data_IF_326288937335
#
_entry.id   IF_326288937335
#
_cell.length_a   1.000
_cell.length_b   1.000
_cell.length_c   1.000
_cell.angle_alpha   90.00
_cell.angle_beta   90.00
_cell.angle_gamma   90.00
#
_symmetry.space_group_name_H-M   'P 1'
#
loop_
_entity.id
_entity.type
_entity.pdbx_description
1 polymer ?
#
# COMPACT_ATOMS: atom_id res chain seq x y z
N UNK A 1 8.60 -17.48 -13.41
CA UNK A 1 7.88 -16.66 -12.45
C UNK A 1 5.91 -16.46 -12.31
N UNK A 2 5.58 -16.98 -11.68
CA UNK A 2 4.18 -16.93 -11.36
C UNK A 2 3.51 -15.80 -10.71
N UNK A 3 2.71 -14.64 -11.17
CA UNK A 3 1.98 -13.78 -10.68
C UNK A 3 0.82 -13.95 -10.87
N UNK A 4 -0.33 -13.45 -10.00
CA UNK A 4 -1.65 -13.49 -9.98
C UNK A 4 -1.72 -12.08 -9.76
N UNK A 5 -3.16 -11.73 -10.75
CA UNK A 5 -3.53 -10.53 -10.50
C UNK A 5 -4.71 -10.18 -9.34
N UNK A 6 -4.72 -9.47 -8.47
CA UNK A 6 -5.60 -9.63 -7.52
C UNK A 6 -6.74 -8.16 -8.23
N UNK A 7 -8.28 -8.55 -7.79
CA UNK A 7 -8.95 -7.23 -8.33
C UNK A 7 -8.96 -6.12 -6.96
N UNK A 8 -9.29 -5.05 -7.74
CA UNK A 8 -9.39 -3.77 -6.64
C UNK A 8 -10.99 -3.97 -5.82
N UNK A 9 -11.37 -4.47 -5.44
CA UNK A 9 -11.97 -5.00 -4.68
C UNK A 9 -12.75 -3.63 -3.36
N UNK A 10 -14.17 -3.38 -3.19
CA UNK A 10 -14.71 -2.53 -2.03
C UNK A 10 -13.65 -2.52 -0.90
N UNK A 11 -13.57 -3.80 -0.02
CA UNK A 11 -12.41 -3.49 0.96
C UNK A 11 -11.11 -3.67 0.61
N UNK A 12 -10.70 -3.59 -0.32
CA UNK A 12 -8.94 -2.96 -1.22
C UNK A 12 -9.33 -1.68 -1.42
N UNK A 13 -10.18 -0.99 -1.73
CA UNK A 13 -10.50 0.14 -1.83
C UNK A 13 -10.92 1.36 -0.38
N UNK A 14 -10.86 0.86 0.09
CA UNK A 14 -11.15 1.27 1.56
C UNK A 14 -9.94 1.10 3.05
N UNK A 15 -9.07 0.07 2.24
CA UNK A 15 -7.90 -0.03 2.96
C UNK A 15 -6.48 0.64 2.18
N UNK A 16 -7.29 1.18 0.92
CA UNK A 16 -6.05 2.12 0.14
C UNK A 16 -6.68 3.74 0.98
N UNK A 17 -7.53 3.81 1.06
CA UNK A 17 -8.12 5.17 1.46
C UNK A 17 -7.82 5.36 2.93
N UNK A 18 -7.49 4.46 4.03
CA UNK A 18 -6.98 4.33 5.10
C UNK A 18 -5.57 4.53 5.25
N UNK A 19 -4.77 3.77 4.05
CA UNK A 19 -3.76 3.67 3.77
C UNK A 19 -3.05 5.44 3.39
N UNK A 20 -3.76 5.63 2.34
CA UNK A 20 -3.92 7.45 2.24
C UNK A 20 -3.45 8.25 3.38
N UNK A 21 -4.96 8.00 3.86
CA UNK A 21 -5.11 8.74 5.39
C UNK A 21 -4.12 8.67 6.41
N UNK A 22 -3.26 7.14 6.40
CA UNK A 22 -2.23 7.32 7.28
C UNK A 22 -0.99 8.02 6.76
N UNK A 23 -0.91 7.62 5.76
CA UNK A 23 0.74 7.64 4.73
C UNK A 23 0.75 8.45 3.66
N UNK A 24 -0.42 9.38 3.36
CA UNK A 24 -0.28 9.96 2.01
C UNK A 24 0.43 11.04 1.76
N UNK A 25 0.79 11.31 0.09
CA UNK A 25 1.43 13.10 -0.33
C UNK A 25 0.97 13.32 0.12
N UNK A 26 1.63 14.88 0.79
CA UNK A 26 1.42 16.07 0.88
C UNK A 26 1.48 16.12 2.09
N UNK A 27 1.51 14.99 3.59
CA UNK A 27 0.81 15.53 5.23
C UNK A 27 2.55 14.53 5.34
N UNK A 28 2.63 12.69 5.11
CA UNK A 28 3.29 12.27 5.77
C UNK A 28 4.25 12.13 5.21
N UNK A 29 5.49 11.91 5.66
CA UNK A 29 6.85 11.41 5.38
C UNK A 29 7.36 10.57 4.10
N UNK A 30 6.07 9.28 4.38
CA UNK A 30 6.37 8.39 3.64
C UNK A 30 5.47 8.37 2.21
N UNK A 31 4.87 9.74 2.22
CA UNK A 31 4.07 10.32 1.04
C UNK A 31 3.69 9.09 -0.21
N UNK A 32 2.99 8.29 0.44
CA UNK A 32 2.10 6.89 -0.68
C UNK A 32 1.24 7.90 -1.25
N UNK A 33 1.26 8.09 -2.77
CA UNK A 33 0.69 7.95 -3.79
C UNK A 33 -0.69 7.38 -3.76
N UNK A 34 -1.44 7.41 -5.18
CA UNK A 34 -2.76 6.29 -5.58
C UNK A 34 -1.99 5.11 -5.20
N UNK A 35 -1.18 4.53 -6.22
CA UNK A 35 -0.55 3.36 -6.65
C UNK A 35 -0.40 2.94 -5.59
N UNK A 36 0.42 3.44 -4.85
CA UNK A 36 1.23 2.82 -3.31
C UNK A 36 0.37 2.48 -2.60
N UNK A 37 -0.86 3.28 -2.63
CA UNK A 37 -1.61 2.80 -1.46
C UNK A 37 -2.75 1.33 -1.92
N UNK A 38 -3.16 1.14 -3.28
CA UNK A 38 -3.01 -0.24 -3.61
C UNK A 38 -2.17 -1.05 -3.44
N UNK A 39 -0.65 -0.69 -3.61
CA UNK A 39 0.20 -2.06 -3.15
C UNK A 39 0.30 -2.02 -1.67
N UNK A 40 -0.01 -1.20 -1.00
CA UNK A 40 0.10 -1.36 0.62
C UNK A 40 -1.42 -2.09 0.90
N UNK A 41 -2.28 -1.55 0.47
CA UNK A 41 -3.94 -2.69 0.54
C UNK A 41 -3.63 -4.24 -0.04
N UNK A 42 -3.12 -4.13 -0.50
CA UNK A 42 -2.77 -5.38 -0.91
C UNK A 42 -2.00 -6.33 -0.21
N UNK A 43 -1.01 -6.09 0.31
CA UNK A 43 0.14 -6.22 1.26
C UNK A 43 -0.63 -6.67 2.72
N UNK A 44 -1.22 -5.47 3.08
CA UNK A 44 -2.01 -5.21 4.26
C UNK A 44 -2.84 -6.91 4.12
N UNK A 45 -3.99 -6.66 3.56
CA UNK A 45 -4.88 -7.78 3.19
C UNK A 45 -4.51 -8.97 3.05
N UNK A 46 -3.34 -9.43 2.19
CA UNK A 46 -2.74 -10.52 2.44
C UNK A 46 -1.53 -11.30 3.40
N UNK A 47 -1.72 -10.44 4.25
CA UNK A 47 -0.63 -10.45 4.98
C UNK A 47 0.94 -10.60 4.47
N UNK A 48 1.25 -10.63 3.62
CA UNK A 48 2.74 -10.46 2.94
C UNK A 48 3.54 -9.50 2.90
N UNK A 49 4.87 -9.63 2.81
CA UNK A 49 5.99 -8.49 2.73
C UNK A 49 5.42 -8.30 1.10
N UNK A 50 5.96 -6.56 1.43
CA UNK A 50 5.23 -6.24 -0.02
C UNK A 50 6.67 -5.77 -0.16
N UNK A 51 7.21 -6.13 -1.64
CA UNK A 51 8.69 -6.13 -2.15
C UNK A 51 8.15 -4.71 -3.12
N UNK A 52 9.20 -3.91 -2.62
CA UNK A 52 9.24 -2.11 -3.16
C UNK A 52 10.95 -2.09 -3.75
N UNK A 53 11.05 -0.97 -4.58
CA UNK A 53 12.52 -0.72 -4.43
C UNK A 53 12.21 1.19 -4.09
N UNK A 54 13.16 1.44 -3.18
CA UNK A 54 13.41 2.77 -2.65
C UNK A 54 12.77 3.24 -1.20
N UNK A 55 12.31 3.82 -0.32
CA UNK A 55 12.07 4.42 0.59
C UNK A 55 10.82 4.13 1.12
N UNK A 56 10.04 4.27 -0.07
CA UNK A 56 8.23 4.64 0.24
C UNK A 56 7.51 4.00 1.57
N UNK A 57 7.53 2.58 1.66
CA UNK A 57 7.46 2.15 2.40
C UNK A 57 8.00 2.09 4.17
N UNK A 58 8.93 2.55 4.12
CA UNK A 58 9.77 2.02 5.22
C UNK A 58 9.51 2.97 6.41
N UNK A 59 8.78 3.84 5.97
CA UNK A 59 7.82 4.53 7.47
C UNK A 59 6.44 4.50 7.40
N UNK A 60 5.72 3.66 6.90
CA UNK A 60 4.68 2.42 7.07
C UNK A 60 4.95 1.60 8.05
N UNK A 61 3.80 0.81 8.22
CA UNK A 61 3.64 -0.53 9.56
C UNK A 61 3.69 -1.66 8.74
N UNK A 62 4.19 -1.71 7.40
CA UNK A 62 4.26 -2.87 6.52
C UNK A 62 5.98 -2.84 6.21
N UNK A 63 6.54 -2.26 7.31
CA UNK A 63 8.64 -2.32 7.72
C UNK A 63 8.98 -3.19 8.79
#
# INVERSE_FOLDING_TARGET
>A
MKAEILPATRDTALCALDAFSRYGKGRHPARLNFGDCFSYAGAKASGAALLYVGEDFRRTDLA
#
